data_IF_927050353174
#
_entry.id   IF_927050353174
#
_cell.length_a   1.000
_cell.length_b   1.000
_cell.length_c   1.000
_cell.angle_alpha   90.00
_cell.angle_beta   90.00
_cell.angle_gamma   90.00
#
_symmetry.space_group_name_H-M   'P 1'
#
loop_
_entity.id
_entity.type
_entity.pdbx_description
1 polymer ?
#
# COMPACT_ATOMS: atom_id res chain seq x y z
N UNK A 1 -27.97 31.43 -28.70
CA UNK A 1 -28.94 30.05 -29.13
C UNK A 1 -28.28 29.32 -28.06
N UNK A 2 -29.48 29.28 -27.19
CA UNK A 2 -29.90 28.55 -26.10
C UNK A 2 -30.33 26.99 -26.00
N UNK A 3 -29.55 25.77 -25.63
CA UNK A 3 -30.24 24.52 -25.50
C UNK A 3 -30.18 24.15 -24.43
N UNK A 4 -31.85 24.04 -23.79
CA UNK A 4 -31.88 23.26 -22.54
C UNK A 4 -31.87 22.14 -23.30
N UNK A 5 -31.55 21.32 -22.44
CA UNK A 5 -31.69 19.90 -22.44
C UNK A 5 -32.31 19.46 -21.30
N UNK A 6 -33.43 18.39 -20.94
CA UNK A 6 -33.41 17.91 -19.57
C UNK A 6 -34.00 16.98 -19.82
N UNK A 7 -34.16 15.50 -19.09
CA UNK A 7 -34.61 14.44 -18.81
C UNK A 7 -33.47 13.18 -18.94
N UNK A 8 -33.25 12.41 -18.37
CA UNK A 8 -34.54 11.47 -17.75
C UNK A 8 -33.43 10.19 -16.80
N UNK A 9 -34.11 10.69 -14.97
CA UNK A 9 -34.00 9.14 -14.36
C UNK A 9 -34.49 8.12 -14.37
N UNK A 10 -34.56 6.84 -14.43
CA UNK A 10 -35.44 5.89 -13.98
C UNK A 10 -34.80 5.24 -12.75
N UNK A 11 -35.76 5.73 -11.78
CA UNK A 11 -35.89 4.98 -10.48
C UNK A 11 -35.98 3.56 -10.25
N UNK A 12 -35.24 2.81 -10.20
CA UNK A 12 -35.89 1.21 -9.95
C UNK A 12 -35.73 1.12 -8.55
N UNK A 13 -36.90 1.16 -7.99
CA UNK A 13 -37.35 0.46 -6.52
C UNK A 13 -37.54 -0.96 -6.76
N UNK A 14 -36.61 -1.86 -6.21
CA UNK A 14 -36.90 -3.50 -6.24
C UNK A 14 -36.97 -3.68 -4.47
N UNK A 15 -37.88 -3.74 -4.43
CA UNK A 15 -38.51 -3.85 -3.04
C UNK A 15 -38.82 -5.66 -2.64
N UNK A 16 -37.74 -6.07 -1.88
CA UNK A 16 -37.35 -7.78 -1.94
C UNK A 16 -38.27 -7.76 -0.39
N UNK A 17 -39.63 -7.72 0.24
CA UNK A 17 -39.95 -8.49 1.17
C UNK A 17 -39.82 -9.81 1.23
N UNK A 18 -38.63 -10.16 2.22
CA UNK A 18 -38.53 -11.51 2.88
C UNK A 18 -39.24 -12.12 3.94
N UNK A 19 -40.43 -12.32 4.50
CA UNK A 19 -40.79 -12.85 5.32
C UNK A 19 -40.63 -14.19 5.68
N UNK A 20 -39.36 -14.61 6.57
CA UNK A 20 -39.19 -15.78 6.98
C UNK A 20 -39.68 -16.02 8.21
N UNK A 21 -40.23 -16.98 9.09
CA UNK A 21 -41.09 -16.81 10.10
C UNK A 21 -39.89 -17.97 11.15
N UNK A 22 -39.89 -17.47 12.03
CA UNK A 22 -39.90 -18.50 13.86
C UNK A 22 -38.85 -19.39 13.84
N UNK A 23 -38.00 -19.68 14.37
CA UNK A 23 -38.18 -20.61 15.69
C UNK A 23 -36.66 -20.23 16.56
N UNK A 24 -36.91 -20.12 18.03
CA UNK A 24 -35.62 -19.49 18.83
C UNK A 24 -34.94 -20.87 19.13
N UNK A 25 -33.62 -20.88 18.89
CA UNK A 25 -32.77 -22.28 19.26
C UNK A 25 -32.86 -22.11 20.52
N UNK A 26 -32.30 -23.39 21.47
CA UNK A 26 -32.37 -23.06 23.06
C UNK A 26 -30.55 -22.55 23.36
N UNK A 27 -30.79 -22.00 23.68
CA UNK A 27 -29.35 -21.45 24.23
C UNK A 27 -28.60 -22.52 25.11
N UNK A 28 -27.24 -22.78 24.60
CA UNK A 28 -26.72 -23.94 25.71
C UNK A 28 -26.34 -23.04 27.03
N UNK A 29 -26.82 -23.70 28.07
CA UNK A 29 -26.68 -23.12 29.54
C UNK A 29 -25.33 -23.98 29.88
N UNK A 30 -23.84 -22.77 29.30
CA UNK A 30 -22.75 -23.10 29.90
C UNK A 30 -22.61 -23.20 31.38
N UNK A 31 -22.55 -23.51 31.92
CA UNK A 31 -22.38 -23.79 33.78
C UNK A 31 -21.28 -23.61 34.00
N UNK A 32 -20.93 -22.35 34.47
CA UNK A 32 -19.68 -21.98 34.70
C UNK A 32 -19.06 -22.66 35.99
N UNK A 33 -18.43 -23.58 36.22
CA UNK A 33 -18.17 -24.85 36.93
C UNK A 33 -16.59 -23.99 37.95
N UNK A 34 -16.72 -23.08 38.66
CA UNK A 34 -15.14 -22.55 39.17
C UNK A 34 -14.24 -23.20 39.09
N UNK A 35 -13.59 -23.43 38.63
CA UNK A 35 -11.82 -23.69 38.53
C UNK A 35 -11.25 -22.07 39.10
N UNK A 36 -11.17 -22.77 40.44
CA UNK A 36 -10.10 -21.76 41.24
C UNK A 36 -8.92 -21.96 40.11
N UNK A 37 -8.35 -20.99 40.00
CA UNK A 37 -6.81 -21.06 39.12
C UNK A 37 -5.79 -20.50 40.57
N UNK A 38 -5.57 -21.88 40.97
CA UNK A 38 -3.91 -21.46 41.74
C UNK A 38 -3.37 -20.49 41.20
N UNK A 39 -2.82 -19.72 42.04
CA UNK A 39 -1.42 -18.75 41.65
C UNK A 39 -0.17 -19.52 41.49
N UNK A 40 -0.06 -20.03 40.45
CA UNK A 40 1.01 -20.56 40.26
C UNK A 40 2.05 -19.47 39.46
N UNK A 41 3.49 -18.98 40.39
CA UNK A 41 4.37 -18.74 39.25
C UNK A 41 5.12 -19.53 37.79
N UNK A 42 4.01 -18.00 37.01
CA UNK A 42 4.77 -18.08 35.89
C UNK A 42 6.15 -18.01 35.77
N UNK A 43 6.93 -18.64 34.67
CA UNK A 43 8.49 -18.38 34.67
C UNK A 43 8.39 -17.35 33.86
N UNK A 44 8.77 -16.17 34.76
CA UNK A 44 9.03 -14.59 33.96
C UNK A 44 10.16 -14.83 32.76
N UNK A 45 9.42 -15.06 31.88
CA UNK A 45 10.20 -14.58 30.07
C UNK A 45 10.44 -13.35 30.35
N UNK A 46 11.95 -13.15 30.41
CA UNK A 46 12.83 -12.30 30.22
C UNK A 46 12.13 -11.16 29.11
N UNK A 47 11.28 -10.71 28.92
CA UNK A 47 11.54 -9.84 27.65
C UNK A 47 12.93 -9.11 27.73
N UNK A 48 13.35 -8.80 26.44
CA UNK A 48 14.98 -8.57 26.10
C UNK A 48 15.06 -7.05 25.97
N UNK A 49 14.07 -6.31 26.61
CA UNK A 49 13.69 -5.02 26.85
C UNK A 49 13.76 -5.02 27.85
N UNK A 50 13.91 -3.52 28.64
CA UNK A 50 13.70 -3.09 29.83
C UNK A 50 12.39 -2.30 29.81
N UNK A 51 11.91 -2.72 30.69
CA UNK A 51 11.08 -1.59 31.90
C UNK A 51 9.56 -0.78 31.10
N UNK A 52 9.49 -0.75 29.72
CA UNK A 52 8.18 0.20 29.44
C UNK A 52 7.87 -0.94 28.26
N UNK A 53 6.93 -2.06 28.49
CA UNK A 53 5.84 -2.77 27.77
C UNK A 53 4.79 -1.95 26.88
N UNK A 54 4.54 -0.90 27.94
CA UNK A 54 3.76 0.06 27.30
C UNK A 54 3.54 0.71 26.36
N UNK A 55 4.64 1.47 26.14
CA UNK A 55 5.68 1.70 24.30
C UNK A 55 5.26 0.85 23.25
N UNK A 56 5.81 -0.32 23.44
CA UNK A 56 6.05 -1.47 22.48
C UNK A 56 4.23 -1.90 22.02
N UNK A 57 3.57 -1.78 23.44
CA UNK A 57 2.16 -2.28 22.96
C UNK A 57 1.42 -0.89 21.93
N UNK A 58 1.70 0.42 22.25
CA UNK A 58 0.96 1.25 21.71
C UNK A 58 1.49 1.21 20.26
N UNK A 59 3.36 1.12 20.04
CA UNK A 59 4.12 0.83 18.80
C UNK A 59 2.99 -0.24 17.41
N UNK A 60 2.46 -0.68 18.48
CA UNK A 60 2.06 -2.19 17.96
C UNK A 60 0.80 -2.11 17.33
N UNK A 61 -0.01 -1.15 18.52
CA UNK A 61 -1.39 -0.64 18.11
C UNK A 61 -1.61 0.44 16.77
N UNK A 62 -0.80 0.91 16.97
CA UNK A 62 -1.04 1.86 15.64
C UNK A 62 -0.28 1.12 14.45
N UNK A 63 0.75 0.40 14.09
CA UNK A 63 1.11 -0.66 13.59
C UNK A 63 -0.22 -1.77 12.88
N UNK A 64 -0.93 -2.25 13.76
CA UNK A 64 -2.52 -2.48 13.12
C UNK A 64 -3.14 -1.39 12.30
N UNK A 65 -3.02 -0.28 12.45
CA UNK A 65 -3.77 0.94 12.00
C UNK A 65 -5.35 1.14 13.46
N UNK A 66 -4.76 0.83 14.43
CA UNK A 66 -5.47 1.42 15.40
C UNK A 66 -5.75 2.93 15.82
N UNK A 67 -6.72 3.77 15.71
CA UNK A 67 -6.44 5.10 16.22
C UNK A 67 -6.02 5.27 17.58
N UNK A 68 -4.94 6.67 17.17
CA UNK A 68 -4.37 6.70 18.34
C UNK A 68 -4.56 8.49 18.40
N UNK A 69 -5.07 8.81 19.57
CA UNK A 69 -5.64 10.35 20.17
C UNK A 69 -3.78 11.26 19.29
N UNK A 70 -4.00 12.40 19.15
CA UNK A 70 -2.61 13.34 18.89
C UNK A 70 -2.22 13.25 20.08
N UNK A 71 -2.87 13.31 21.69
CA UNK A 71 -2.28 13.63 22.75
C UNK A 71 -1.43 12.33 23.06
N UNK A 72 -2.04 11.30 22.88
CA UNK A 72 -1.16 9.81 22.84
C UNK A 72 0.47 9.69 22.29
N UNK A 73 -0.13 10.50 21.01
CA UNK A 73 0.95 10.32 19.55
C UNK A 73 2.27 11.52 20.46
N UNK A 74 1.82 12.46 20.89
CA UNK A 74 2.80 13.51 21.27
C UNK A 74 3.42 12.89 22.44
N UNK A 75 2.98 12.27 23.31
CA UNK A 75 3.35 11.74 25.31
C UNK A 75 4.24 10.64 24.57
N UNK A 76 3.74 9.70 23.39
CA UNK A 76 4.84 8.36 22.95
C UNK A 76 6.04 9.24 22.48
N UNK A 77 5.71 9.95 21.43
CA UNK A 77 7.11 10.94 21.11
C UNK A 77 7.40 11.22 21.81
N UNK A 78 7.17 12.19 23.08
CA UNK A 78 8.15 12.42 24.36
C UNK A 78 9.25 11.36 25.02
N UNK A 79 8.31 10.33 25.22
CA UNK A 79 8.72 9.37 26.04
C UNK A 79 9.75 8.57 25.18
N UNK A 80 9.36 8.38 23.61
CA UNK A 80 10.65 8.04 23.29
C UNK A 80 12.05 9.31 22.95
N UNK A 81 11.60 10.07 22.45
CA UNK A 81 12.61 11.39 22.51
C UNK A 81 13.43 11.04 23.87
N UNK A 82 12.99 11.19 25.27
CA UNK A 82 13.63 10.71 26.31
C UNK A 82 14.67 9.72 26.29
N UNK A 83 14.80 8.34 25.74
CA UNK A 83 15.15 7.79 25.91
C UNK A 83 16.57 7.85 25.48
N UNK A 84 17.35 6.85 26.12
CA UNK A 84 18.72 6.62 25.21
C UNK A 84 19.43 6.38 24.30
N UNK A 85 20.12 6.56 23.26
CA UNK A 85 20.87 6.10 22.01
C UNK A 85 20.25 4.66 21.94
N UNK A 86 20.79 3.75 22.97
CA UNK A 86 20.86 2.19 23.28
C UNK A 86 19.68 1.72 23.23
N UNK A 87 18.68 2.32 24.21
CA UNK A 87 16.83 2.43 24.07
C UNK A 87 16.21 2.47 22.44
N UNK A 88 16.81 3.49 22.25
CA UNK A 88 16.05 4.03 21.07
C UNK A 88 16.91 2.92 19.95
N UNK A 89 18.17 2.64 19.91
CA UNK A 89 19.03 0.86 19.15
C UNK A 89 17.80 0.23 19.22
N UNK A 90 17.41 -0.33 20.51
CA UNK A 90 16.85 -1.52 21.27
C UNK A 90 15.36 -1.13 20.38
N UNK A 91 14.50 0.01 20.38
CA UNK A 91 13.06 -0.21 19.50
C UNK A 91 13.30 -0.13 18.26
N UNK A 92 14.43 0.30 17.22
CA UNK A 92 14.75 0.05 16.16
C UNK A 92 14.51 -1.47 15.51
N UNK A 93 15.44 -2.36 16.27
CA UNK A 93 15.41 -3.82 16.36
C UNK A 93 13.72 -4.52 16.59
N UNK A 94 13.36 -3.93 17.46
CA UNK A 94 12.03 -4.73 17.76
C UNK A 94 10.96 -4.29 16.92
N UNK A 95 11.11 -2.81 16.21
CA UNK A 95 10.63 -2.36 14.84
C UNK A 95 10.84 -3.36 13.84
N UNK A 96 11.95 -3.33 13.19
CA UNK A 96 12.71 -4.20 12.40
C UNK A 96 12.58 -5.24 12.06
N UNK A 97 13.00 -6.23 13.10
CA UNK A 97 12.64 -8.04 13.13
C UNK A 97 11.62 -8.45 14.38
N UNK A 98 10.79 -7.40 14.66
CA UNK A 98 9.34 -8.50 15.65
C UNK A 98 7.85 -7.74 15.26
N UNK A 99 7.93 -6.41 15.15
CA UNK A 99 6.93 -6.15 15.36
C UNK A 99 6.81 -5.61 13.62
N UNK A 100 7.25 -4.75 12.70
CA UNK A 100 6.67 -4.82 11.20
C UNK A 100 6.14 -5.76 10.78
N UNK A 101 6.91 -6.82 11.02
CA UNK A 101 6.54 -8.11 9.78
C UNK A 101 4.91 -8.69 10.03
N UNK A 102 4.57 -9.04 11.64
CA UNK A 102 3.16 -9.87 11.51
C UNK A 102 2.21 -8.38 11.65
N UNK A 103 2.28 -7.91 11.94
CA UNK A 103 1.61 -6.51 12.19
C UNK A 103 1.05 -6.11 10.31
N UNK A 104 1.84 -5.79 9.74
CA UNK A 104 1.35 -5.75 8.17
C UNK A 104 1.03 -7.08 7.28
N UNK A 105 1.39 -7.95 7.59
CA UNK A 105 0.64 -9.82 7.39
C UNK A 105 -0.31 -9.76 7.98
N UNK A 106 -1.01 -9.29 9.50
CA UNK A 106 -2.13 -9.15 9.95
C UNK A 106 -3.08 -8.31 9.41
N UNK A 107 -2.31 -7.23 9.47
CA UNK A 107 -3.20 -6.50 8.55
C UNK A 107 -4.28 -6.71 7.28
N UNK A 108 -3.04 -7.61 6.14
CA UNK A 108 -3.28 -7.98 5.00
C UNK A 108 -5.03 -9.26 5.28
N UNK A 109 -4.28 -9.96 6.43
CA UNK A 109 -5.11 -11.32 6.30
C UNK A 109 -6.37 -10.74 7.29
N UNK A 110 -6.80 -9.65 7.99
CA UNK A 110 -7.72 -9.23 8.14
C UNK A 110 -8.87 -8.70 6.83
N UNK A 111 -8.12 -7.82 5.77
CA UNK A 111 -9.13 -7.15 5.14
C UNK A 111 -9.22 -8.64 3.86
N UNK A 112 -8.15 -9.36 3.75
CA UNK A 112 -8.20 -10.79 2.86
C UNK A 112 -9.44 -11.49 3.42
N UNK A 113 -9.61 -12.01 4.09
CA UNK A 113 -10.41 -12.52 5.22
C UNK A 113 -9.31 -14.27 5.22
N UNK A 114 -8.36 -14.11 5.00
CA UNK A 114 -7.29 -15.56 4.75
C UNK A 114 -6.39 -15.79 5.78
N UNK A 115 -5.54 -16.61 6.00
CA UNK A 115 -4.34 -17.02 6.98
C UNK A 115 -3.18 -16.95 6.07
N UNK A 116 -2.08 -16.28 6.28
CA UNK A 116 -0.52 -16.32 6.00
C UNK A 116 0.17 -17.41 4.99
N UNK A 117 -0.86 -18.48 5.31
CA UNK A 117 -0.57 -19.70 4.10
C UNK A 117 -1.52 -19.39 3.00
N UNK A 118 -2.28 -18.92 3.09
CA UNK A 118 -3.31 -18.53 1.78
C UNK A 118 -3.26 -17.47 0.96
N UNK A 119 -2.10 -16.23 0.79
CA UNK A 119 -1.69 -15.81 0.05
C UNK A 119 -1.96 -15.65 -1.15
N UNK A 120 -1.49 -16.78 -1.57
CA UNK A 120 -1.44 -17.33 -3.27
C UNK A 120 -2.67 -17.77 -3.55
N UNK A 121 -3.57 -18.00 -2.92
CA UNK A 121 -4.87 -18.50 -3.10
C UNK A 121 -6.67 -17.40 -3.21
N UNK A 122 -5.81 -15.82 -2.95
CA UNK A 122 -6.64 -14.84 -2.73
C UNK A 122 -7.52 -14.82 -4.52
N UNK A 123 -6.60 -14.95 -5.05
CA UNK A 123 -6.70 -13.94 -6.24
C UNK A 123 -8.27 -15.19 -6.63
N UNK A 124 -8.52 -15.90 -6.06
CA UNK A 124 -10.24 -16.71 -6.26
C UNK A 124 -11.19 -15.99 -6.29
N UNK A 125 -11.36 -15.01 -5.50
CA UNK A 125 -12.25 -14.08 -4.51
C UNK A 125 -12.25 -12.50 -5.53
N UNK A 126 -13.11 -12.83 -6.93
CA UNK A 126 -13.81 -11.47 -7.30
C UNK A 126 -13.27 -10.19 -6.83
N UNK A 127 -13.21 -9.62 -5.57
CA UNK A 127 -13.02 -8.49 -4.70
C UNK A 127 -11.45 -8.52 -4.13
N UNK A 128 -11.14 -9.65 -4.53
CA UNK A 128 -9.29 -9.11 -4.06
C UNK A 128 -8.36 -7.92 -4.50
N UNK A 129 -8.12 -7.33 -5.30
CA UNK A 129 -8.17 -6.24 -6.21
C UNK A 129 -8.40 -5.00 -5.12
N UNK A 130 -10.32 -4.91 -5.19
CA UNK A 130 -10.17 -4.18 -4.16
C UNK A 130 -9.96 -4.28 -2.49
N UNK A 131 -9.76 -5.52 -2.13
CA UNK A 131 -9.18 -5.76 -0.76
C UNK A 131 -8.00 -5.36 -0.80
N UNK A 132 -6.81 -5.60 -1.92
CA UNK A 132 -5.53 -5.17 -2.03
C UNK A 132 -5.58 -3.77 -2.13
N UNK A 133 -6.40 -2.80 -2.99
CA UNK A 133 -6.65 -1.48 -2.94
C UNK A 133 -6.56 -0.75 -1.20
N UNK A 134 -7.23 -1.43 -0.24
CA UNK A 134 -8.14 -1.24 0.83
C UNK A 134 -6.89 -1.35 1.76
N UNK A 135 -6.21 -2.54 1.58
CA UNK A 135 -4.82 -2.70 2.46
C UNK A 135 -3.95 -1.43 2.09
N UNK A 136 -3.76 -1.36 1.11
CA UNK A 136 -2.70 0.01 0.55
C UNK A 136 -3.27 1.46 1.06
N UNK A 137 -4.15 1.87 0.90
CA UNK A 137 -5.12 2.98 1.46
C UNK A 137 -4.40 2.96 2.97
N UNK A 138 -5.05 1.94 3.95
CA UNK A 138 -4.97 2.11 5.09
C UNK A 138 -3.69 2.18 5.66
N UNK A 139 -2.41 1.11 4.53
CA UNK A 139 -0.77 1.31 5.11
C UNK A 139 -0.44 2.82 4.76
N UNK A 140 -0.91 3.22 3.60
CA UNK A 140 -0.06 4.38 2.86
C UNK A 140 -0.69 5.99 3.17
N UNK A 141 -2.11 5.96 3.92
CA UNK A 141 -2.71 7.17 4.66
C UNK A 141 -3.25 7.16 5.80
N UNK A 142 -2.93 6.08 6.38
CA UNK A 142 -2.89 6.05 7.74
C UNK A 142 -1.62 5.24 8.79
N UNK A 143 -1.25 4.29 8.29
CA UNK A 143 -0.50 3.50 9.04
C UNK A 143 0.98 4.38 9.18
N UNK A 144 1.25 4.22 7.80
CA UNK A 144 2.90 4.95 7.53
C UNK A 144 3.04 6.42 8.14
N UNK A 145 1.90 7.63 7.77
CA UNK A 145 2.15 8.79 8.25
C UNK A 145 1.93 8.78 10.06
N UNK A 146 0.89 8.22 10.46
CA UNK A 146 0.62 8.11 12.12
C UNK A 146 2.76 7.22 12.57
N UNK A 147 3.06 6.21 12.02
CA UNK A 147 4.19 5.84 12.60
C UNK A 147 5.00 7.19 12.60
N UNK A 148 5.11 7.67 11.23
CA UNK A 148 6.65 8.50 10.34
C UNK A 148 6.69 9.89 11.96
N UNK A 149 4.87 10.03 11.89
CA UNK A 149 4.93 11.10 12.74
C UNK A 149 5.56 11.07 14.17
N UNK A 150 5.69 9.83 15.05
CA UNK A 150 5.92 9.17 16.37
C UNK A 150 7.31 8.61 16.14
N UNK A 151 7.86 8.42 15.14
CA UNK A 151 9.70 7.45 15.10
C UNK A 151 10.59 8.55 14.60
N UNK A 152 10.16 10.16 14.04
CA UNK A 152 10.95 10.52 13.74
C UNK A 152 12.29 10.88 14.38
N UNK A 153 12.06 10.82 15.85
CA UNK A 153 13.39 10.65 16.33
C UNK A 153 14.45 9.80 16.72
N UNK A 154 14.06 8.60 16.25
CA UNK A 154 14.75 7.50 15.78
C UNK A 154 15.75 7.75 15.04
N UNK A 155 15.59 8.62 13.92
CA UNK A 155 16.27 8.51 12.58
C UNK A 155 17.85 9.63 13.00
N UNK A 156 17.27 10.06 14.03
CA UNK A 156 18.40 10.88 14.41
C UNK A 156 19.73 9.80 15.29
N UNK A 157 19.14 8.72 15.38
CA UNK A 157 20.14 7.57 15.95
C UNK A 157 20.85 6.61 14.68
N UNK A 158 20.10 6.88 13.98
CA UNK A 158 20.15 5.50 12.96
C UNK A 158 19.65 6.18 11.62
N UNK A 159 20.73 6.89 10.87
CA UNK A 159 19.94 7.48 9.26
C UNK A 159 19.26 6.39 8.35
N UNK A 160 19.95 5.04 8.92
CA UNK A 160 19.18 4.03 7.69
C UNK A 160 17.74 3.40 8.25
N UNK A 161 17.47 4.39 9.25
CA UNK A 161 16.25 3.59 9.53
C UNK A 161 15.15 4.69 8.94
N UNK A 162 13.98 3.84 8.40
CA UNK A 162 13.27 4.50 7.35
C UNK A 162 11.94 3.39 7.80
N UNK A 163 10.84 4.03 8.34
CA UNK A 163 9.96 3.28 9.04
C UNK A 163 8.37 2.84 7.87
N UNK A 164 8.64 3.81 6.76
CA UNK A 164 7.82 4.08 5.39
C UNK A 164 8.72 3.10 4.66
N UNK A 165 9.79 3.15 4.53
CA UNK A 165 10.24 1.93 3.49
C UNK A 165 10.55 0.44 4.10
N UNK A 166 10.46 0.25 5.48
CA UNK A 166 10.36 -1.15 6.01
C UNK A 166 9.48 -1.19 5.73
N UNK A 167 7.95 -0.58 6.10
CA UNK A 167 6.95 -0.76 5.58
C UNK A 167 6.28 -1.26 4.36
N UNK A 168 7.06 -0.43 3.36
CA UNK A 168 6.55 -0.94 1.91
C UNK A 168 7.31 -1.94 1.73
N UNK A 169 8.59 -2.38 1.96
CA UNK A 169 9.22 -3.48 1.72
C UNK A 169 8.60 -4.82 2.14
N UNK A 170 8.20 -4.38 3.22
CA UNK A 170 7.69 -5.43 4.07
C UNK A 170 6.17 -5.60 3.36
N UNK A 171 5.44 -4.72 3.24
CA UNK A 171 4.44 -5.24 2.27
C UNK A 171 4.21 -6.27 0.90
N UNK A 172 5.40 -5.18 -0.04
CA UNK A 172 5.84 -5.61 -1.26
C UNK A 172 6.26 -7.42 -0.75
N UNK A 173 7.19 -7.56 -0.11
CA UNK A 173 7.96 -8.88 -0.05
C UNK A 173 7.05 -9.99 0.68
N UNK A 174 6.08 -9.43 1.60
CA UNK A 174 5.37 -10.74 2.42
C UNK A 174 3.96 -10.95 2.33
N UNK A 175 3.09 -9.89 1.47
CA UNK A 175 1.68 -9.42 0.81
C UNK A 175 1.65 -9.41 -0.57
N UNK A 176 2.28 -8.55 -0.99
CA UNK A 176 1.75 -8.61 -2.18
C UNK A 176 2.44 -9.78 -3.49
N UNK A 177 3.55 -9.79 -3.40
CA UNK A 177 3.76 -10.27 -4.12
C UNK A 177 3.81 -12.08 -3.86
N UNK A 178 3.49 -12.21 -3.09
CA UNK A 178 2.56 -14.13 -3.02
C UNK A 178 1.35 -13.79 -3.45
N UNK A 179 0.22 -13.00 -3.08
CA UNK A 179 -0.68 -12.60 -3.32
C UNK A 179 -0.86 -12.37 -5.54
N UNK A 180 -0.01 -12.13 -5.60
CA UNK A 180 0.43 -11.82 -7.12
C UNK A 180 1.18 -12.54 -7.71
N UNK A 181 1.69 -13.59 -7.55
CA UNK A 181 2.64 -14.29 -7.92
C UNK A 181 1.88 -15.30 -8.99
N UNK A 182 0.94 -16.00 -9.04
CA UNK A 182 -0.04 -16.46 -9.96
C UNK A 182 -0.58 -15.42 -10.88
N UNK A 183 -0.68 -14.88 -10.55
CA UNK A 183 -1.36 -13.87 -11.84
C UNK A 183 -0.75 -13.27 -12.57
N UNK A 184 -1.38 -13.96 -13.70
CA UNK A 184 -0.82 -14.08 -15.26
C UNK A 184 -1.10 -13.10 -16.40
N UNK A 185 -2.68 -12.67 -15.84
CA UNK A 185 -2.79 -10.77 -16.57
C UNK A 185 -2.49 -9.50 -15.85
N UNK A 186 -2.33 -8.85 -16.51
CA UNK A 186 -2.51 -7.67 -16.18
C UNK A 186 -3.92 -6.66 -15.28
N UNK A 187 -2.68 -5.99 -14.22
CA UNK A 187 -4.62 -5.88 -13.27
C UNK A 187 -4.35 -3.83 -13.25
N UNK A 188 -5.15 -3.00 -14.36
CA UNK A 188 -4.86 -1.81 -14.29
C UNK A 188 -4.70 -0.93 -12.92
N UNK A 189 -5.88 -1.46 -11.95
CA UNK A 189 -6.19 -0.91 -10.91
C UNK A 189 -5.20 -1.06 -9.78
N UNK A 190 -3.84 -1.75 -9.76
CA UNK A 190 -2.49 -1.82 -9.27
C UNK A 190 -1.36 -1.04 -9.82
N UNK A 191 -1.79 -0.80 -10.94
CA UNK A 191 -0.25 0.21 -11.27
C UNK A 191 0.15 1.47 -10.42
N UNK A 192 -0.39 1.70 -10.14
CA UNK A 192 0.14 2.84 -9.17
C UNK A 192 0.53 2.96 -8.18
N UNK A 193 0.00 1.39 -7.17
CA UNK A 193 0.56 0.63 -6.22
C UNK A 193 2.09 0.39 -6.57
N UNK A 194 2.04 -0.18 -7.53
CA UNK A 194 3.52 -1.29 -8.03
C UNK A 194 4.20 -0.33 -8.29
N UNK A 195 4.11 0.65 -9.08
CA UNK A 195 4.69 1.91 -9.47
C UNK A 195 5.56 2.61 -8.23
N UNK A 196 4.34 2.73 -7.47
CA UNK A 196 4.85 3.44 -6.10
C UNK A 196 5.86 2.45 -5.14
N UNK A 197 5.47 1.21 -5.30
CA UNK A 197 6.49 -0.07 -4.43
C UNK A 197 7.98 0.12 -4.86
N UNK A 198 8.09 -0.11 -6.55
CA UNK A 198 9.14 0.14 -7.43
C UNK A 198 9.72 0.96 -7.22
N UNK A 199 9.43 2.56 -6.97
CA UNK A 199 10.23 3.58 -6.75
C UNK A 199 10.77 3.81 -5.37
N UNK A 200 9.84 3.38 -4.15
CA UNK A 200 10.02 3.06 -2.93
C UNK A 200 11.08 2.16 -2.35
N UNK A 201 11.47 1.03 -3.39
CA UNK A 201 11.75 0.10 -2.80
C UNK A 201 13.53 -0.40 -3.44
N UNK A 202 13.76 0.42 -4.28
CA UNK A 202 14.65 0.68 -5.30
C UNK A 202 15.78 0.06 -4.43
N UNK A 203 17.36 -1.21 -5.08
CA UNK A 203 18.33 -1.25 -4.35
C UNK A 203 17.55 -2.32 -2.82
N UNK A 204 16.39 -2.33 -2.38
CA UNK A 204 16.33 -3.80 -1.46
C UNK A 204 16.31 -4.98 -2.07
N UNK A 205 16.14 -6.04 -1.21
CA UNK A 205 16.98 -7.47 -1.36
C UNK A 205 15.48 -7.68 -2.00
N UNK A 206 15.50 -8.49 -2.78
CA UNK A 206 13.94 -9.07 -3.43
C UNK A 206 13.54 -7.88 -4.44
N UNK A 207 14.07 -6.97 -4.91
CA UNK A 207 13.12 -5.97 -5.68
C UNK A 207 13.06 -6.60 -6.98
N UNK A 208 14.44 -7.42 -7.31
CA UNK A 208 14.87 -7.18 -9.12
C UNK A 208 13.44 -8.36 -9.33
N UNK A 209 12.97 -9.50 -8.50
CA UNK A 209 11.94 -10.38 -8.99
C UNK A 209 10.31 -9.84 -8.56
N UNK A 210 10.34 -8.80 -7.44
CA UNK A 210 9.06 -8.20 -7.43
C UNK A 210 8.88 -7.17 -8.99
N UNK A 211 10.02 -6.37 -9.33
CA UNK A 211 10.19 -6.10 -10.62
C UNK A 211 9.63 -6.38 -12.08
N UNK A 212 10.45 -7.72 -12.26
CA UNK A 212 9.41 -8.36 -12.91
C UNK A 212 8.12 -9.00 -13.24
N UNK A 213 7.87 -9.24 -11.74
CA UNK A 213 6.46 -9.05 -11.67
C UNK A 213 5.61 -8.30 -11.90
N UNK A 214 5.71 -6.94 -11.50
CA UNK A 214 5.23 -5.63 -11.28
C UNK A 214 4.97 -5.36 -13.02
N UNK A 215 6.12 -5.03 -13.73
CA UNK A 215 6.28 -5.13 -15.07
C UNK A 215 5.60 -6.35 -16.12
N UNK A 216 5.00 -7.15 -15.35
CA UNK A 216 4.42 -8.38 -16.43
C UNK A 216 2.55 -7.74 -16.34
N UNK A 217 2.35 -7.58 -14.95
CA UNK A 217 0.92 -7.11 -14.34
C UNK A 217 0.67 -5.69 -14.91
N UNK A 218 1.54 -4.71 -15.34
CA UNK A 218 1.30 -3.43 -15.89
C UNK A 218 1.29 -3.54 -17.03
N UNK A 219 1.57 -5.02 -17.70
CA UNK A 219 1.81 -4.81 -18.85
C UNK A 219 2.75 -4.32 -19.69
N UNK A 220 4.29 -4.08 -19.39
CA UNK A 220 4.84 -3.38 -19.92
C UNK A 220 5.67 -4.02 -21.02
N UNK A 221 5.89 -5.52 -21.07
CA UNK A 221 6.21 -6.82 -21.70
C UNK A 221 5.49 -6.62 -23.16
N UNK A 222 4.12 -6.27 -23.02
CA UNK A 222 3.37 -6.55 -24.06
C UNK A 222 4.01 -5.67 -25.62
N UNK A 223 4.65 -4.42 -25.00
CA UNK A 223 5.26 -3.49 -25.92
C UNK A 223 6.25 -3.54 -26.77
N UNK A 224 7.48 -4.75 -26.22
CA UNK A 224 8.40 -5.04 -27.64
C UNK A 224 7.76 -6.02 -28.40
N UNK A 225 6.86 -6.79 -28.30
CA UNK A 225 6.28 -7.93 -29.40
C UNK A 225 6.09 -7.44 -30.17
N UNK A 226 4.99 -6.09 -30.28
CA UNK A 226 4.35 -5.57 -31.28
C UNK A 226 5.25 -4.93 -32.40
N UNK A 227 6.72 -4.43 -31.74
CA UNK A 227 7.29 -3.73 -32.61
C UNK A 227 8.47 -4.78 -33.41
N UNK A 228 8.53 -5.86 -32.53
CA UNK A 228 9.98 -6.84 -34.08
C UNK A 228 8.75 -7.48 -34.78
N UNK A 229 7.52 -7.91 -34.31
CA UNK A 229 7.02 -8.85 -35.58
C UNK A 229 6.58 -7.84 -36.89
N UNK A 230 6.06 -7.00 -36.61
CA UNK A 230 6.29 -5.66 -37.83
C UNK A 230 7.10 -5.65 -38.64
N UNK A 231 8.73 -6.13 -38.90
CA UNK A 231 9.92 -6.30 -39.30
C UNK A 231 9.72 -7.71 -40.05
N UNK A 232 9.04 -8.86 -39.88
CA UNK A 232 9.27 -9.94 -40.73
C UNK A 232 8.33 -10.03 -42.02
N UNK A 233 8.03 -9.27 -42.56
CA UNK A 233 7.89 -9.63 -44.21
C UNK A 233 8.23 -10.86 -44.47
N UNK A 234 7.86 -12.30 -45.05
CA UNK A 234 8.28 -12.85 -45.85
C UNK A 234 8.47 -12.46 -47.31
N UNK A 235 10.08 -12.08 -47.24
CA UNK A 235 10.77 -12.38 -48.21
C UNK A 235 10.76 -13.90 -48.80
N UNK A 236 9.27 -13.70 -49.53
CA UNK A 236 9.06 -14.44 -51.21
C UNK A 236 9.19 -13.46 -52.22
N UNK A 237 10.32 -13.63 -53.18
CA UNK A 237 11.19 -13.59 -54.50
C UNK A 237 10.22 -14.55 -54.91
N UNK A 238 9.45 -13.81 -55.93
CA UNK A 238 9.39 -14.51 -57.54
C UNK A 238 8.26 -13.56 -58.26
N UNK A 239 8.81 -12.77 -59.27
CA UNK A 239 8.67 -11.87 -60.28
C UNK A 239 6.97 -11.77 -60.73
N UNK A 240 6.67 -10.45 -60.82
CA UNK A 240 6.16 -9.97 -62.20
C UNK A 240 6.59 -7.82 -62.02
N UNK A 241 7.46 -7.31 -61.94
CA UNK A 241 7.59 -6.49 -63.55
C UNK A 241 6.46 -5.50 -63.73
N UNK A 242 7.07 -4.53 -63.46
CA UNK A 242 7.02 -2.82 -64.09
C UNK A 242 5.71 -1.70 -63.34
N UNK A 243 6.50 -0.77 -63.32
CA UNK A 243 5.82 0.76 -63.37
C UNK A 243 5.17 0.83 -62.12
N UNK A 244 5.18 2.11 -61.47
CA UNK A 244 5.57 3.37 -61.53
C UNK A 244 5.25 4.23 -60.91
N UNK A 245 6.71 5.24 -60.02
CA UNK A 245 5.86 6.55 -59.19
C UNK A 245 5.21 5.93 -57.96
N UNK A 246 5.43 6.81 -56.78
CA UNK A 246 5.67 8.13 -56.34
C UNK A 246 6.27 8.30 -55.13
N UNK A 247 7.47 9.20 -55.10
CA UNK A 247 8.26 9.22 -53.60
C UNK A 247 7.38 10.34 -52.86
N UNK A 248 6.93 9.82 -51.48
CA UNK A 248 6.29 10.86 -50.66
C UNK A 248 7.03 10.53 -49.01
N UNK A 249 8.15 11.29 -49.81
CA UNK A 249 8.98 11.99 -48.15
C UNK A 249 7.91 12.55 -46.96
N UNK A 250 7.21 11.59 -46.06
CA UNK A 250 7.09 12.27 -44.67
C UNK A 250 8.04 12.21 -43.81
N UNK A 251 8.10 13.47 -43.80
CA UNK A 251 8.98 14.51 -42.87
C UNK A 251 7.79 14.76 -41.33
N UNK A 252 9.09 14.38 -40.30
CA UNK A 252 8.84 14.25 -39.22
C UNK A 252 8.73 15.85 -38.53
N UNK A 253 7.41 15.83 -38.20
CA UNK A 253 7.20 17.57 -37.27
C UNK A 253 6.78 17.50 -36.35
N UNK A 254 8.23 18.21 -35.86
CA UNK A 254 8.60 18.58 -34.31
C UNK A 254 7.64 19.53 -33.90
N UNK A 255 6.67 19.38 -32.99
CA UNK A 255 6.42 20.04 -32.23
C UNK A 255 7.44 21.74 -31.88
N UNK A 256 6.63 22.96 -31.57
CA UNK A 256 7.00 24.01 -31.46
C UNK A 256 7.02 24.39 -29.87
N UNK A 257 8.04 24.15 -29.20
CA UNK A 257 8.60 24.49 -27.92
C UNK A 257 8.18 25.71 -27.41
N UNK A 258 7.01 26.37 -27.09
CA UNK A 258 6.93 27.49 -26.69
C UNK A 258 6.83 27.36 -25.43
N UNK A 259 8.18 27.81 -24.34
CA UNK A 259 7.83 27.93 -22.93
C UNK A 259 7.76 28.92 -22.66
N UNK A 260 6.80 28.74 -21.96
CA UNK A 260 5.83 30.42 -21.41
C UNK A 260 7.07 30.35 -19.88
N UNK A 261 7.55 31.41 -19.62
CA UNK A 261 8.08 31.77 -18.57
C UNK A 261 7.24 32.00 -17.57
N UNK A 262 6.85 31.66 -16.61
CA UNK A 262 6.27 32.01 -15.20
C UNK A 262 6.36 32.97 -14.07
N UNK A 263 6.62 34.07 -14.10
CA UNK A 263 7.37 35.03 -12.95
C UNK A 263 5.76 35.01 -12.13
N UNK A 264 6.81 34.48 -11.03
CA UNK A 264 6.09 34.22 -9.84
C UNK A 264 6.05 35.95 -9.21
N UNK A 265 4.80 36.99 -9.46
CA UNK A 265 5.26 38.29 -8.54
C UNK A 265 4.94 37.56 -7.08
N UNK A 266 6.02 38.29 -6.06
CA UNK A 266 5.50 38.19 -4.83
C UNK A 266 5.12 39.32 -4.32
N UNK A 267 3.95 39.01 -3.81
CA UNK A 267 2.73 40.25 -3.08
C UNK A 267 2.91 39.91 -1.44
N UNK A 268 4.52 40.28 -1.17
CA UNK A 268 4.64 40.49 0.26
C UNK A 268 4.40 42.02 0.84
N UNK A 269 3.33 41.82 1.14
CA UNK A 269 2.65 43.48 2.13
C UNK A 269 2.51 42.69 3.71
N UNK A 270 3.56 43.15 4.22
CA UNK A 270 3.41 42.95 5.45
C UNK A 270 3.15 44.08 6.39
N UNK A 271 1.79 44.08 6.92
CA UNK A 271 1.01 44.83 7.65
C UNK A 271 1.95 44.82 8.98
N UNK A 272 2.50 45.69 9.39
CA UNK A 272 3.53 46.26 10.78
C UNK A 272 2.17 46.87 11.42
N UNK A 273 1.62 46.30 12.44
CA UNK A 273 0.76 46.62 13.70
C UNK A 273 1.54 46.95 14.92
N UNK A 274 1.65 48.16 15.26
CA UNK A 274 2.17 48.86 16.50
C UNK A 274 0.55 49.09 17.07
N UNK A 275 0.55 48.86 18.38
CA UNK A 275 -0.12 49.39 19.16
C UNK A 275 0.56 49.48 20.57
N UNK A 276 0.20 50.76 21.36
CA UNK A 276 0.50 51.26 22.53
C UNK A 276 -0.23 50.76 23.54
#
# INVERSE_FOLDING_TARGET
MLFSSAGVHPSMHTSYILKQSKAPLPSPKLSLAGRKFSTRDSPQTSTPFGNNPSMELMLLSMLRGCECSCEDRVKLCAEIEDLQDEQKMGLIHFLKDIAVIPAVENNACQILQCCHSQFGQVHNDFSYVYKLLQIWDRLYKEIIPTMEDVLFTLTLVDESFCIRRLILKIFRDKVLKKCLETVESRIPELESILFTLLMETEGDDGFEAFSTLANRLMGAEEKYEIQHTASTFPANKQMRKASSAEMVKSRSKTLPNKRKSVQWNDLRKSKTVSNF
#
